data_IF_426182121241
#
_entry.id   IF_426182121241
#
_cell.length_a   1.000
_cell.length_b   1.000
_cell.length_c   1.000
_cell.angle_alpha   90.00
_cell.angle_beta   90.00
_cell.angle_gamma   90.00
#
_symmetry.space_group_name_H-M   'P 1'
#
loop_
_entity.id
_entity.type
_entity.pdbx_description
1 polymer ?
#
# COMPACT_ATOMS: atom_id res chain seq x y z
N UNK A 1 -4.69 29.67 66.64
CA UNK A 1 -4.92 29.72 65.20
C UNK A 1 -3.93 30.26 64.31
N UNK A 2 -3.52 30.17 63.68
CA UNK A 2 -2.89 30.45 62.07
C UNK A 2 -2.74 29.60 61.15
N UNK A 3 -3.65 29.08 60.91
CA UNK A 3 -3.35 27.99 59.61
C UNK A 3 -3.65 28.87 58.05
N UNK A 4 -3.65 28.98 56.79
CA UNK A 4 -3.60 28.85 55.74
C UNK A 4 -2.59 30.31 55.26
N UNK A 5 -1.91 29.68 54.03
CA UNK A 5 -2.07 29.23 52.82
C UNK A 5 -0.80 28.98 52.02
N UNK A 6 -0.88 27.55 51.75
CA UNK A 6 -0.39 26.86 50.82
C UNK A 6 -1.13 27.32 49.00
N UNK A 7 0.41 27.32 48.48
CA UNK A 7 -0.58 27.79 47.09
C UNK A 7 -0.68 26.24 46.14
N UNK A 8 -1.63 26.52 46.00
CA UNK A 8 -2.19 24.74 45.12
C UNK A 8 -1.72 25.73 44.12
N UNK A 9 -0.65 24.27 43.07
CA UNK A 9 -0.04 23.91 41.96
C UNK A 9 -1.21 24.07 41.30
N UNK A 10 -1.61 24.94 39.89
CA UNK A 10 -2.34 24.77 39.12
C UNK A 10 -1.80 23.55 38.38
N UNK A 11 -2.47 22.33 38.22
CA UNK A 11 -2.34 21.33 36.87
C UNK A 11 -3.62 21.77 36.19
N UNK A 12 -2.40 22.04 34.85
CA UNK A 12 -3.21 22.46 33.72
C UNK A 12 -4.66 21.22 33.41
N UNK A 13 -5.49 21.52 33.35
CA UNK A 13 -6.49 20.21 33.40
C UNK A 13 -6.50 20.38 31.53
N UNK A 14 -5.64 19.09 30.91
CA UNK A 14 -5.71 18.91 29.66
C UNK A 14 -7.64 18.60 29.40
N UNK A 15 -7.98 19.37 28.77
CA UNK A 15 -9.08 19.39 28.00
C UNK A 15 -9.18 17.94 27.26
N UNK A 16 -9.86 16.85 27.67
CA UNK A 16 -9.58 15.88 26.16
C UNK A 16 -9.85 16.09 24.58
N UNK A 17 -8.52 16.57 24.20
CA UNK A 17 -8.80 16.66 23.10
C UNK A 17 -9.17 15.79 21.96
N UNK A 18 -9.70 15.78 21.48
CA UNK A 18 -9.65 14.65 20.10
C UNK A 18 -8.42 14.15 19.70
N UNK A 19 -8.16 13.04 19.37
CA UNK A 19 -6.98 12.60 19.20
C UNK A 19 -7.05 12.66 17.28
N UNK A 20 -5.79 13.57 17.07
CA UNK A 20 -5.59 13.54 15.50
C UNK A 20 -5.92 12.05 14.67
N UNK A 21 -5.35 10.81 15.63
CA UNK A 21 -5.67 9.38 15.05
C UNK A 21 -7.08 9.53 15.24
N UNK A 22 -7.79 9.00 14.10
CA UNK A 22 -9.21 8.17 13.64
C UNK A 22 -8.96 6.98 13.51
N UNK A 23 -7.59 6.03 14.03
CA UNK A 23 -7.78 5.03 13.78
C UNK A 23 -8.50 4.18 14.57
N UNK A 24 -9.35 2.99 14.37
CA UNK A 24 -9.68 2.23 14.77
C UNK A 24 -8.74 1.46 16.23
N UNK A 25 -8.52 1.37 17.10
CA UNK A 25 -7.73 -0.02 17.92
C UNK A 25 -6.58 0.53 17.83
N UNK A 26 -5.83 -0.69 17.19
CA UNK A 26 -3.99 -0.81 17.70
C UNK A 26 -3.77 -1.43 16.24
N UNK A 27 -2.90 -1.38 15.09
CA UNK A 27 -2.39 -1.88 14.30
C UNK A 27 -1.82 -2.90 14.47
N UNK A 28 -1.45 -4.05 14.18
CA UNK A 28 -0.95 -5.11 14.79
C UNK A 28 -0.14 -5.46 13.71
N UNK A 29 1.04 -5.51 13.97
CA UNK A 29 2.15 -5.88 12.70
C UNK A 29 2.08 -7.88 12.52
N UNK A 30 1.78 -8.43 11.54
CA UNK A 30 2.34 -9.76 11.45
C UNK A 30 3.18 -10.30 10.78
N UNK A 31 3.70 -11.04 11.22
CA UNK A 31 4.71 -11.64 10.68
C UNK A 31 4.21 -12.99 9.39
N UNK A 32 4.86 -12.50 8.32
CA UNK A 32 4.27 -13.72 7.11
C UNK A 32 5.22 -14.26 6.73
N UNK A 33 5.13 -15.89 5.85
CA UNK A 33 6.05 -16.53 5.21
C UNK A 33 5.07 -17.05 4.18
N UNK A 34 5.33 -16.66 3.11
CA UNK A 34 4.67 -17.60 1.81
C UNK A 34 5.57 -18.59 0.90
N UNK A 35 4.93 -19.71 0.64
CA UNK A 35 6.06 -20.58 -0.44
C UNK A 35 5.83 -20.92 -1.37
N UNK A 36 6.73 -20.07 -2.53
CA UNK A 36 6.38 -19.86 -3.99
C UNK A 36 6.69 -21.18 -4.94
N UNK A 37 7.02 -21.80 -4.36
CA UNK A 37 7.63 -23.49 -5.30
C UNK A 37 6.75 -24.19 -6.00
N UNK A 38 5.32 -23.82 -6.03
CA UNK A 38 4.68 -24.54 -6.78
C UNK A 38 3.71 -23.12 -7.43
N UNK A 39 3.33 -22.01 -7.24
CA UNK A 39 2.84 -20.91 -7.35
C UNK A 39 3.18 -20.80 -8.91
N UNK A 40 2.50 -20.94 -10.05
CA UNK A 40 1.98 -20.62 -11.04
C UNK A 40 2.35 -19.27 -11.92
N UNK A 41 2.76 -18.90 -12.56
CA UNK A 41 2.30 -17.30 -13.36
C UNK A 41 1.18 -17.05 -13.39
N UNK A 42 0.81 -18.28 -14.39
CA UNK A 42 -0.81 -18.00 -14.48
C UNK A 42 -1.68 -18.51 -12.82
N UNK A 43 -1.50 -17.89 -12.14
CA UNK A 43 -2.15 -18.14 -10.92
C UNK A 43 -3.40 -17.70 -11.15
N UNK A 44 -3.94 -17.05 -12.05
CA UNK A 44 -5.77 -17.36 -12.45
C UNK A 44 -6.16 -18.27 -13.06
N UNK A 45 -6.67 -19.65 -13.27
CA UNK A 45 -6.44 -20.30 -14.32
C UNK A 45 -7.35 -19.86 -15.50
N UNK A 46 -7.15 -19.72 -16.64
CA UNK A 46 -7.73 -19.77 -17.91
C UNK A 46 -7.57 -18.27 -18.12
N UNK A 47 -7.05 -17.20 -17.16
CA UNK A 47 -6.71 -15.59 -17.08
C UNK A 47 -5.50 -15.07 -16.90
N UNK A 48 -4.37 -15.28 -18.16
CA UNK A 48 -2.70 -15.05 -18.28
C UNK A 48 -3.11 -13.84 -17.94
N UNK A 49 -3.85 -12.80 -19.17
CA UNK A 49 -3.54 -11.36 -18.80
C UNK A 49 -4.28 -10.80 -17.43
N UNK A 50 -4.93 -11.37 -16.60
CA UNK A 50 -5.35 -11.04 -15.59
C UNK A 50 -4.05 -11.26 -14.77
N UNK A 51 -3.20 -12.54 -14.44
CA UNK A 51 -2.08 -12.53 -13.92
C UNK A 51 -1.21 -12.09 -13.64
N UNK A 52 -0.87 -11.63 -15.01
CA UNK A 52 0.66 -10.99 -15.42
C UNK A 52 0.31 -9.62 -15.42
N UNK A 53 -1.25 -8.93 -15.22
CA UNK A 53 -1.83 -7.32 -15.12
C UNK A 53 -1.77 -7.24 -13.67
N UNK A 54 -1.45 -8.48 -12.16
CA UNK A 54 -2.06 -8.38 -11.36
C UNK A 54 -0.40 -8.40 -10.87
N UNK A 55 0.12 -9.25 -10.94
CA UNK A 55 1.35 -9.68 -10.56
C UNK A 55 2.66 -8.53 -10.70
N UNK A 56 2.30 -7.37 -11.65
CA UNK A 56 2.80 -5.94 -11.69
C UNK A 56 2.90 -5.52 -10.43
N UNK A 57 1.96 -5.79 -9.94
CA UNK A 57 1.74 -4.47 -8.23
C UNK A 57 3.01 -5.24 -7.37
N UNK A 58 3.46 -6.89 -7.24
CA UNK A 58 4.72 -7.14 -6.66
C UNK A 58 6.04 -6.10 -6.87
N UNK A 59 6.35 -5.50 -8.30
CA UNK A 59 7.53 -4.66 -8.49
C UNK A 59 7.28 -3.05 -8.17
N UNK A 60 6.05 -2.89 -8.20
CA UNK A 60 5.48 -1.51 -7.98
C UNK A 60 5.57 -1.01 -6.11
N UNK A 61 5.24 -2.17 -5.53
CA UNK A 61 5.06 -1.77 -3.92
C UNK A 61 6.37 -1.66 -3.01
N UNK A 62 7.62 -2.26 -3.35
CA UNK A 62 8.49 -2.52 -2.32
C UNK A 62 9.47 -1.58 -2.44
N UNK A 63 9.54 -0.77 -3.35
CA UNK A 63 10.31 0.64 -3.54
C UNK A 63 9.88 1.71 -2.23
N UNK A 64 7.96 1.67 -3.26
CA UNK A 64 7.68 2.94 -2.54
C UNK A 64 7.36 2.52 -0.89
N UNK A 65 6.89 1.24 -0.40
CA UNK A 65 6.45 0.87 1.00
C UNK A 65 7.61 1.12 1.64
N UNK A 66 9.09 0.69 1.38
CA UNK A 66 10.84 1.25 1.94
C UNK A 66 10.60 3.20 1.67
N UNK A 67 10.13 3.90 0.79
CA UNK A 67 10.44 4.87 1.31
C UNK A 67 8.82 5.36 1.77
N UNK A 68 8.19 4.88 2.10
CA UNK A 68 6.82 5.30 3.26
C UNK A 68 7.58 5.67 4.69
N UNK A 69 8.18 4.09 4.87
CA UNK A 69 8.57 3.92 6.04
C UNK A 69 9.99 5.08 6.54
N UNK A 70 10.76 5.50 5.55
CA UNK A 70 11.59 6.59 5.75
C UNK A 70 10.98 7.98 5.96
N UNK A 71 10.46 8.34 4.95
CA UNK A 71 9.67 9.52 5.58
C UNK A 71 8.55 9.28 6.28
N UNK A 72 7.72 8.75 6.86
CA UNK A 72 6.85 8.22 8.61
C UNK A 72 7.95 8.57 9.37
N UNK A 73 9.37 8.13 9.41
CA UNK A 73 10.39 8.39 10.60
C UNK A 73 10.90 9.06 10.85
N UNK A 74 11.00 9.93 9.08
CA UNK A 74 11.18 11.69 9.41
C UNK A 74 10.62 12.29 9.84
N UNK A 75 8.88 12.14 9.85
CA UNK A 75 7.40 12.91 10.43
C UNK A 75 7.66 12.51 11.87
N UNK A 76 7.57 11.26 11.72
CA UNK A 76 7.32 10.91 13.33
C UNK A 76 7.88 11.86 14.53
N UNK A 77 8.98 12.73 14.69
CA UNK A 77 9.23 13.60 15.86
C UNK A 77 8.28 14.69 15.60
N UNK A 78 7.60 15.31 14.55
CA UNK A 78 6.96 16.40 14.27
C UNK A 78 5.46 16.06 15.02
N UNK A 79 5.04 14.80 15.14
CA UNK A 79 3.98 14.53 15.94
C UNK A 79 3.57 14.43 17.13
N UNK A 80 3.16 15.31 17.74
CA UNK A 80 2.69 15.43 19.23
C UNK A 80 1.71 14.40 19.85
N UNK A 81 0.87 14.17 18.68
CA UNK A 81 -0.45 13.32 19.37
C UNK A 81 0.21 11.83 19.28
N UNK A 82 0.00 11.56 20.81
CA UNK A 82 0.58 10.04 21.19
C UNK A 82 -0.48 9.09 20.31
N UNK A 83 -1.23 8.81 20.02
CA UNK A 83 -1.97 7.78 19.36
C UNK A 83 -1.84 7.85 17.35
N UNK A 84 -1.62 8.75 17.18
CA UNK A 84 -1.29 9.22 16.04
C UNK A 84 0.32 8.11 15.66
N UNK A 85 1.07 9.15 16.56
CA UNK A 85 2.64 8.63 17.20
C UNK A 85 2.99 6.30 16.95
N UNK A 86 1.74 6.08 18.00
CA UNK A 86 1.85 5.01 17.85
C UNK A 86 1.85 3.86 16.28
N UNK A 87 0.20 4.21 16.04
CA UNK A 87 -0.03 3.78 14.73
C UNK A 87 0.71 4.05 13.63
N UNK A 88 1.62 5.26 13.72
CA UNK A 88 2.73 5.31 12.43
C UNK A 88 3.96 4.57 12.13
N UNK A 89 4.10 4.20 13.84
CA UNK A 89 4.57 3.08 14.63
C UNK A 89 4.76 1.66 13.86
N UNK A 90 3.55 1.57 13.74
CA UNK A 90 3.11 0.37 14.11
C UNK A 90 2.64 -0.01 12.19
N UNK A 91 2.25 1.09 11.35
CA UNK A 91 2.10 1.29 10.15
C UNK A 91 3.84 1.46 9.24
N UNK A 92 4.31 1.68 9.70
CA UNK A 92 6.16 1.23 9.54
C UNK A 92 6.69 -0.16 9.63
N UNK A 93 6.17 -0.70 10.63
CA UNK A 93 5.96 -2.27 10.72
C UNK A 93 5.63 -3.43 9.99
N UNK A 94 3.99 -2.32 9.27
CA UNK A 94 3.47 -3.61 8.74
C UNK A 94 4.15 -3.15 7.28
N UNK A 95 4.14 -1.87 6.50
CA UNK A 95 4.76 -1.35 5.46
C UNK A 95 6.05 -2.39 5.20
N UNK A 96 7.44 -2.48 6.36
CA UNK A 96 8.47 -2.84 6.01
C UNK A 96 8.25 -4.42 5.85
N UNK A 97 7.29 -5.20 6.32
CA UNK A 97 6.81 -6.34 6.05
C UNK A 97 6.35 -6.94 4.59
N UNK A 98 5.00 -5.75 3.94
CA UNK A 98 4.39 -5.61 2.87
C UNK A 98 5.75 -5.62 2.09
N UNK A 99 6.51 -4.56 2.13
CA UNK A 99 8.07 -4.75 1.13
C UNK A 99 8.85 -5.70 1.01
N UNK A 100 8.96 -6.56 1.74
CA UNK A 100 9.78 -7.63 2.16
C UNK A 100 8.90 -9.12 1.32
N UNK A 101 7.31 -9.35 1.66
CA UNK A 101 6.86 -10.19 0.98
C UNK A 101 6.37 -9.79 -0.28
N UNK A 102 6.51 -8.63 -1.01
CA UNK A 102 6.22 -8.28 -2.71
C UNK A 102 8.02 -8.93 -3.03
N UNK A 103 8.84 -8.05 -2.35
CA UNK A 103 10.50 -8.31 -2.95
C UNK A 103 10.74 -9.81 -2.92
N UNK A 104 10.09 -10.77 -1.92
CA UNK A 104 10.23 -12.35 -2.29
C UNK A 104 9.21 -12.60 -3.32
N UNK A 105 8.21 -12.24 -3.98
CA UNK A 105 7.33 -12.43 -4.65
C UNK A 105 8.21 -11.98 -6.10
N UNK A 106 8.92 -11.25 -5.87
CA UNK A 106 9.70 -10.45 -7.08
C UNK A 106 11.08 -11.86 -7.70
N UNK A 107 11.97 -11.88 -6.68
CA UNK A 107 13.00 -12.93 -6.61
C UNK A 107 13.05 -14.41 -6.56
N UNK A 108 11.89 -14.71 -5.46
CA UNK A 108 11.80 -15.86 -5.57
C UNK A 108 10.51 -16.96 -6.61
N UNK A 109 9.62 -16.28 -6.80
CA UNK A 109 8.65 -16.20 -7.87
C UNK A 109 8.68 -15.56 -8.68
N UNK A 110 8.53 -14.24 -9.57
CA UNK A 110 8.51 -13.90 -10.93
C UNK A 110 9.78 -13.89 -11.54
N UNK A 111 10.98 -13.56 -10.67
CA UNK A 111 12.30 -14.63 -11.61
C UNK A 111 12.65 -15.76 -11.85
N UNK A 112 11.89 -16.97 -10.90
CA UNK A 112 12.58 -18.10 -10.88
C UNK A 112 11.90 -18.65 -11.98
N UNK A 113 10.50 -18.02 -12.56
CA UNK A 113 10.11 -18.46 -13.47
C UNK A 113 10.01 -17.50 -14.78
N UNK A 114 11.52 -17.43 -15.15
CA UNK A 114 12.03 -15.97 -16.03
C UNK A 114 11.54 -15.12 -16.52
N UNK A 115 11.02 -14.39 -15.53
CA UNK A 115 10.15 -13.17 -15.82
C UNK A 115 11.36 -12.18 -15.56
N UNK A 116 11.67 -11.13 -16.68
CA UNK A 116 12.41 -9.95 -16.86
C UNK A 116 12.28 -9.09 -15.66
N UNK A 117 12.46 -8.68 -14.02
CA UNK A 117 11.44 -7.36 -13.39
C UNK A 117 12.23 -6.72 -13.28
N UNK A 118 13.63 -6.43 -13.48
CA UNK A 118 14.85 -5.60 -14.00
C UNK A 118 14.12 -4.23 -14.29
N UNK A 119 13.36 -4.19 -15.33
CA UNK A 119 12.79 -2.55 -15.80
C UNK A 119 11.91 -1.78 -15.03
N UNK A 120 11.19 -2.62 -14.68
CA UNK A 120 10.01 -2.30 -13.52
C UNK A 120 10.71 -1.79 -12.04
N UNK A 121 11.32 -2.28 -12.12
CA UNK A 121 12.05 -2.24 -10.61
C UNK A 121 12.98 -0.81 -10.43
N UNK A 122 13.69 -0.83 -11.89
CA UNK A 122 14.74 0.61 -11.94
C UNK A 122 14.01 1.46 -11.70
N UNK A 123 12.04 1.83 -12.82
CA UNK A 123 11.77 2.42 -12.75
C UNK A 123 11.22 3.39 -11.67
N UNK A 124 10.85 2.20 -10.49
CA UNK A 124 10.51 2.79 -9.03
C UNK A 124 11.26 3.12 -8.08
N UNK A 125 12.66 2.49 -8.30
CA UNK A 125 13.71 2.84 -7.96
C UNK A 125 14.28 4.42 -8.25
N UNK A 126 13.95 4.46 -9.29
CA UNK A 126 14.57 6.48 -9.55
C UNK A 126 13.34 7.24 -9.18
N UNK A 127 12.01 6.46 -9.26
CA UNK A 127 11.10 7.40 -8.72
C UNK A 127 11.23 7.64 -7.47
N UNK A 128 11.36 6.97 -6.78
CA UNK A 128 11.28 6.78 -4.82
C UNK A 128 13.10 7.49 -4.20
N UNK A 129 14.12 7.17 -4.98
CA UNK A 129 15.37 7.22 -4.83
C UNK A 129 15.81 8.70 -5.03
N UNK A 130 15.48 8.69 -6.61
CA UNK A 130 15.86 9.96 -7.31
C UNK A 130 14.58 11.01 -7.06
N UNK A 131 13.40 10.77 -7.38
CA UNK A 131 12.98 12.31 -7.72
C UNK A 131 11.57 12.49 -6.27
N UNK A 132 11.47 11.58 -5.73
CA UNK A 132 10.78 12.00 -4.31
C UNK A 132 11.79 11.84 -3.42
N UNK A 133 12.77 11.92 -3.14
CA UNK A 133 14.33 11.65 -2.70
C UNK A 133 14.03 12.50 -1.58
N UNK A 134 15.01 12.32 -0.32
CA UNK A 134 15.30 14.00 0.53
C UNK A 134 15.88 14.76 -0.09
N UNK A 135 16.66 14.49 -0.71
CA UNK A 135 17.81 15.46 -1.75
C UNK A 135 17.48 15.34 -3.35
N UNK A 136 16.13 15.71 -3.81
CA UNK A 136 15.67 15.13 -5.21
C UNK A 136 16.45 15.49 -6.55
N UNK A 137 16.94 14.32 -7.10
CA UNK A 137 18.57 14.60 -8.03
C UNK A 137 19.75 14.79 -7.26
N UNK A 138 19.97 14.76 -5.97
CA UNK A 138 21.09 15.13 -5.69
C UNK A 138 21.27 16.35 -5.32
N UNK A 139 20.19 17.53 -5.29
CA UNK A 139 20.18 18.49 -5.17
C UNK A 139 19.36 18.59 -3.64
N UNK A 140 20.14 19.77 -2.44
CA UNK A 140 19.34 20.11 -1.63
C UNK A 140 18.30 21.07 -1.96
N UNK A 141 16.85 20.48 -0.84
CA UNK A 141 15.83 21.24 -1.20
C UNK A 141 16.04 22.39 -0.05
N UNK A 142 16.13 24.00 -0.39
CA UNK A 142 15.87 24.98 0.52
C UNK A 142 15.22 25.07 1.65
N UNK A 143 15.86 25.44 2.84
CA UNK A 143 15.27 25.33 4.02
C UNK A 143 14.14 25.56 4.57
N UNK A 144 13.86 26.60 3.75
CA UNK A 144 12.16 27.50 3.99
C UNK A 144 10.92 26.51 3.06
N UNK A 145 11.42 25.60 2.06
CA UNK A 145 10.75 24.59 1.72
C UNK A 145 10.98 23.03 1.99
N UNK A 146 12.02 22.99 3.14
CA UNK A 146 11.86 21.29 3.46
C UNK A 146 10.53 20.87 4.38
N UNK A 147 9.30 21.38 4.73
CA UNK A 147 8.64 20.98 5.94
C UNK A 147 7.53 20.86 4.30
N UNK A 148 7.21 22.05 3.62
CA UNK A 148 6.40 21.80 2.36
C UNK A 148 6.75 20.24 1.67
N UNK A 149 7.99 20.48 1.27
CA UNK A 149 8.71 19.30 0.63
C UNK A 149 8.15 17.85 1.56
N UNK A 150 8.25 17.74 2.53
CA UNK A 150 7.82 16.70 3.38
C UNK A 150 6.24 16.49 3.30
N UNK A 151 5.50 17.73 3.38
CA UNK A 151 4.22 17.31 3.50
C UNK A 151 3.33 17.20 2.18
N UNK A 152 4.43 18.09 0.81
CA UNK A 152 4.07 17.28 -0.48
C UNK A 152 4.16 15.58 -0.38
N UNK A 153 4.94 14.99 0.11
CA UNK A 153 5.35 13.50 0.00
C UNK A 153 4.67 12.98 0.43
N UNK A 154 3.86 13.23 1.98
CA UNK A 154 2.91 12.67 2.49
C UNK A 154 1.55 12.66 1.78
N UNK A 155 1.46 13.64 1.26
CA UNK A 155 0.21 13.35 0.48
C UNK A 155 0.22 12.80 -0.76
N UNK A 156 1.33 12.59 -1.28
CA UNK A 156 1.29 11.48 -2.39
C UNK A 156 1.45 10.28 -1.73
N UNK A 157 1.74 9.99 -0.51
CA UNK A 157 1.89 8.55 0.01
C UNK A 157 -0.11 8.25 0.88
N UNK A 158 -0.58 9.64 0.89
CA UNK A 158 -1.78 9.53 1.14
C UNK A 158 -2.78 9.24 0.12
N UNK A 159 -2.52 9.42 -1.04
CA UNK A 159 -2.92 9.15 -2.08
C UNK A 159 -3.02 7.99 -2.76
N UNK A 160 -1.71 7.11 -2.72
CA UNK A 160 -1.20 5.67 -2.62
C UNK A 160 -2.03 5.16 -1.49
N UNK A 161 -2.03 5.23 -0.58
CA UNK A 161 -2.82 4.52 0.53
C UNK A 161 -4.09 4.52 0.28
N UNK A 162 -4.60 5.70 -0.42
CA UNK A 162 -6.30 5.61 -0.38
C UNK A 162 -6.10 4.33 -2.10
N UNK A 163 -5.61 4.57 -2.56
CA UNK A 163 -5.72 3.66 -3.66
C UNK A 163 -5.79 1.97 -3.08
N UNK A 164 -4.79 2.12 -2.28
CA UNK A 164 -4.19 0.61 -2.19
C UNK A 164 -5.43 0.02 -1.10
N UNK A 165 -5.64 0.89 -0.36
CA UNK A 165 -7.02 0.67 0.27
C UNK A 165 -8.18 0.09 -0.47
N UNK A 166 -8.42 0.59 -1.70
CA UNK A 166 -10.08 0.65 -2.64
C UNK A 166 -9.19 -0.72 -3.41
N UNK A 167 -8.62 -0.55 -3.72
CA UNK A 167 -7.85 -2.48 -4.11
C UNK A 167 -7.51 -3.35 -3.37
N UNK A 168 -7.48 -3.41 -1.98
CA UNK A 168 -7.31 -4.19 -1.18
C UNK A 168 -9.68 -4.59 -0.64
N UNK A 169 -9.41 -3.75 -0.77
CA UNK A 169 -11.00 -3.86 -0.74
C UNK A 169 -11.16 -4.77 -1.53
N UNK A 170 -11.20 -4.20 -3.27
CA UNK A 170 -11.20 -5.21 -4.36
C UNK A 170 -11.02 -6.76 -4.06
N UNK A 171 -9.76 -6.78 -3.46
CA UNK A 171 -9.15 -8.28 -3.39
C UNK A 171 -9.63 -8.98 -2.46
N UNK A 172 -10.35 -8.21 -1.52
CA UNK A 172 -11.30 -9.17 0.08
C UNK A 172 -12.23 -9.63 -0.86
N UNK A 173 -13.31 -8.75 -1.53
CA UNK A 173 -14.48 -9.17 -1.76
C UNK A 173 -14.48 -9.89 -3.20
N UNK A 174 -13.24 -10.03 -3.87
CA UNK A 174 -13.70 -10.98 -5.15
C UNK A 174 -13.65 -12.17 -5.31
N UNK A 175 -14.77 -12.69 -5.01
CA UNK A 175 -15.28 -13.98 -4.98
C UNK A 175 -14.73 -14.77 -6.22
N UNK A 176 -14.59 -13.92 -7.43
CA UNK A 176 -14.26 -14.84 -9.04
C UNK A 176 -12.85 -15.66 -9.18
N UNK A 177 -11.81 -14.94 -8.21
CA UNK A 177 -10.48 -15.64 -7.81
C UNK A 177 -10.69 -17.12 -7.50
N UNK A 178 -11.58 -16.84 -6.30
CA UNK A 178 -12.12 -18.30 -5.85
C UNK A 178 -12.66 -18.89 -6.35
N UNK A 179 -13.70 -18.81 -7.45
CA UNK A 179 -14.56 -19.68 -8.30
C UNK A 179 -13.66 -20.32 -9.60
N UNK A 180 -12.35 -19.36 -9.80
CA UNK A 180 -11.66 -20.03 -10.66
C UNK A 180 -10.57 -20.55 -10.54
N UNK A 181 -10.37 -21.30 -8.73
CA UNK A 181 -9.18 -21.46 -8.17
C UNK A 181 -8.09 -20.71 -8.44
N UNK A 182 -7.85 -19.86 -8.18
CA UNK A 182 -6.83 -18.81 -8.53
C UNK A 182 -5.15 -19.56 -7.07
N UNK A 183 -4.37 -19.42 -7.59
CA UNK A 183 -3.38 -19.84 -6.41
C UNK A 183 -3.35 -19.33 -4.93
N UNK A 184 -3.67 -19.87 -3.92
CA UNK A 184 -3.10 -19.68 -2.58
C UNK A 184 -2.68 -18.77 -2.39
N UNK A 185 -1.58 -18.76 -2.65
CA UNK A 185 -0.07 -17.89 -1.98
C UNK A 185 -0.29 -16.54 -2.66
N UNK A 186 -0.85 -16.71 -3.48
CA UNK A 186 -0.49 -14.79 -4.81
C UNK A 186 -1.98 -14.54 -3.73
N UNK A 187 -3.10 -15.45 -3.23
CA UNK A 187 -4.49 -14.72 -3.17
C UNK A 187 -4.29 -14.14 -1.40
N UNK A 188 -3.28 -15.04 -0.85
CA UNK A 188 -3.34 -14.61 0.38
C UNK A 188 -2.05 -13.59 0.61
N UNK A 189 -1.19 -13.49 -0.31
CA UNK A 189 -0.07 -12.07 -0.54
C UNK A 189 -1.07 -11.18 -0.86
N UNK A 190 -2.05 -10.82 -1.77
CA UNK A 190 -2.78 -9.70 -2.01
C UNK A 190 -3.63 -9.38 -0.94
N UNK A 191 -4.57 -10.33 -0.34
CA UNK A 191 -5.86 -10.11 0.48
C UNK A 191 -5.11 -9.80 2.13
N UNK A 192 -3.89 -10.25 2.34
CA UNK A 192 -3.49 -10.01 3.43
C UNK A 192 -2.82 -8.73 3.83
N UNK A 193 -2.04 -8.21 2.38
CA UNK A 193 -1.58 -6.94 2.38
C UNK A 193 -3.00 -6.02 2.12
N UNK A 194 -3.73 -6.47 1.34
CA UNK A 194 -5.07 -5.52 0.92
C UNK A 194 -6.08 -5.30 2.58
N UNK A 195 -5.90 -6.28 3.39
CA UNK A 195 -6.67 -5.86 5.04
C UNK A 195 -5.45 -4.91 5.61
N UNK A 196 -4.41 -5.33 5.45
CA UNK A 196 -3.50 -4.23 6.44
C UNK A 196 -3.53 -2.06 6.21
N UNK A 197 -3.73 -2.36 4.76
CA UNK A 197 -4.09 -1.07 3.54
C UNK A 197 -5.60 -1.00 4.01
N UNK A 198 -6.65 -1.13 4.46
CA UNK A 198 -7.52 -1.25 5.05
C UNK A 198 -7.48 -0.52 7.09
N UNK A 199 -6.51 -1.07 7.34
CA UNK A 199 -5.85 -0.60 8.46
C UNK A 199 -5.36 0.58 8.58
N UNK A 200 -4.58 0.97 7.43
CA UNK A 200 -3.75 2.15 7.08
C UNK A 200 -4.32 2.98 6.73
N UNK A 201 -5.80 3.11 5.95
CA UNK A 201 -6.27 4.55 5.42
C UNK A 201 -6.80 5.65 6.04
N UNK A 202 -6.44 5.29 7.58
CA UNK A 202 -7.02 6.73 8.63
C UNK A 202 -5.54 6.98 8.90
N UNK A 203 -4.53 6.16 9.19
CA UNK A 203 -2.85 6.86 9.40
C UNK A 203 -2.32 7.73 8.52
N UNK A 204 -2.54 7.35 7.17
CA UNK A 204 -1.82 8.25 6.09
C UNK A 204 -2.63 9.58 5.93
N UNK A 205 -3.77 9.41 6.01
CA UNK A 205 -4.63 10.30 5.92
C UNK A 205 -4.43 11.41 6.83
N UNK A 206 -4.76 10.85 8.00
CA UNK A 206 -4.21 11.46 9.58
C UNK A 206 -2.84 12.17 9.73
N UNK A 207 -2.00 11.71 9.07
CA UNK A 207 -0.69 12.12 9.61
C UNK A 207 -0.35 13.52 8.39
N UNK A 208 -1.02 13.03 6.89
CA UNK A 208 -0.80 14.07 6.43
C UNK A 208 -1.56 15.29 6.88
N UNK A 209 -3.12 15.20 7.20
CA UNK A 209 -3.72 16.53 7.20
C UNK A 209 -2.84 17.10 8.73
N UNK A 210 -2.45 16.47 9.70
CA UNK A 210 -1.75 17.04 11.41
C UNK A 210 -0.62 17.35 10.75
N UNK A 211 0.05 17.33 9.74
CA UNK A 211 1.36 18.12 9.72
C UNK A 211 0.90 19.43 8.50
N UNK A 212 -0.15 19.50 7.93
CA UNK A 212 -0.79 20.94 7.55
C UNK A 212 -1.43 20.74 5.75
N UNK A 213 -1.29 19.15 5.64
CA UNK A 213 -1.86 18.88 4.59
C UNK A 213 -3.52 19.50 4.58
N UNK A 214 -3.55 20.31 3.35
CA UNK A 214 -5.16 20.76 3.22
C UNK A 214 -5.90 19.87 2.25
N UNK A 215 -7.06 20.37 1.41
CA UNK A 215 -7.78 19.83 0.60
C UNK A 215 -7.87 19.84 -0.61
N UNK A 216 -7.26 21.17 -1.18
CA UNK A 216 -6.86 21.90 -1.99
C UNK A 216 -5.71 20.98 -2.35
N UNK A 217 -4.45 20.58 -1.48
CA UNK A 217 -3.36 20.50 -2.04
C UNK A 217 -3.61 18.65 -2.18
N UNK A 218 -4.12 18.06 -1.04
CA UNK A 218 -4.51 16.76 -1.29
C UNK A 218 -5.63 16.34 -2.66
N UNK A 219 -6.37 17.19 -3.02
CA UNK A 219 -6.68 17.61 -4.59
C UNK A 219 -5.91 17.20 -6.01
N UNK A 220 -5.24 18.27 -5.34
CA UNK A 220 -4.01 18.19 -6.52
C UNK A 220 -3.07 17.47 -6.93
N UNK A 221 -2.38 17.10 -5.65
CA UNK A 221 -1.85 15.39 -5.56
C UNK A 221 -2.26 13.97 -5.81
N UNK A 222 -3.55 14.20 -5.33
CA UNK A 222 -4.30 13.30 -5.86
C UNK A 222 -4.14 12.86 -7.57
N UNK A 223 -5.20 14.38 -8.02
CA UNK A 223 -4.87 14.33 -9.88
C UNK A 223 -3.92 13.91 -10.37
N UNK A 224 -2.59 14.01 -9.75
CA UNK A 224 -1.25 13.79 -10.44
C UNK A 224 -1.03 12.37 -10.06
N UNK A 225 -1.22 11.39 -8.69
CA UNK A 225 -0.32 10.82 -8.26
C UNK A 225 -1.45 9.15 -9.05
N UNK A 226 -2.78 9.48 -8.87
CA UNK A 226 -3.86 8.70 -9.46
C UNK A 226 -3.77 8.03 -10.85
N UNK A 227 -2.98 8.91 -11.47
CA UNK A 227 -3.28 8.52 -13.18
C UNK A 227 -1.47 7.95 -13.31
N UNK A 228 -0.72 8.77 -12.29
CA UNK A 228 0.54 7.96 -12.68
C UNK A 228 0.43 6.65 -12.11
N UNK A 229 0.25 6.46 -11.10
CA UNK A 229 0.04 5.05 -10.44
C UNK A 229 -0.60 4.04 -11.49
N UNK A 230 -1.96 4.57 -11.71
CA UNK A 230 -2.41 3.58 -13.06
C UNK A 230 -1.70 3.62 -14.34
N UNK A 231 -0.98 4.30 -14.61
CA UNK A 231 0.14 4.83 -15.70
C UNK A 231 1.41 3.36 -15.41
N UNK A 232 1.62 3.68 -13.92
CA UNK A 232 3.28 2.80 -14.19
C UNK A 232 2.61 1.24 -13.74
N UNK A 233 1.30 0.91 -13.46
CA UNK A 233 0.79 -0.67 -13.51
C UNK A 233 0.36 -1.02 -14.71
N UNK A 234 -0.24 -0.23 -15.49
CA UNK A 234 -0.43 -0.47 -17.27
C UNK A 234 0.96 -0.49 -17.80
N UNK A 235 1.56 0.25 -17.74
CA UNK A 235 3.23 -0.12 -18.45
C UNK A 235 3.91 -1.03 -17.93
N UNK A 236 4.14 -1.21 -17.06
CA UNK A 236 4.30 -2.63 -16.07
C UNK A 236 4.39 -3.96 -16.45
N UNK A 237 2.66 -4.14 -16.22
CA UNK A 237 1.83 -4.91 -16.83
C UNK A 237 2.07 -5.15 -18.23
N UNK A 238 1.93 -4.33 -19.15
CA UNK A 238 2.38 -4.28 -20.50
C UNK A 238 3.85 -5.02 -20.94
N UNK A 239 4.85 -4.40 -20.32
CA UNK A 239 6.48 -5.19 -20.20
C UNK A 239 5.87 -6.78 -20.15
N UNK A 240 5.65 -7.39 -18.91
CA UNK A 240 5.41 -8.39 -18.60
C UNK A 240 4.66 -9.20 -19.44
N UNK A 241 3.16 -8.59 -20.28
CA UNK A 241 2.82 -9.66 -21.04
C UNK A 241 3.59 -9.39 -22.06
N UNK A 242 4.06 -8.58 -22.84
CA UNK A 242 4.82 -8.80 -24.09
C UNK A 242 6.14 -9.43 -23.66
N UNK A 243 6.58 -10.37 -22.48
CA UNK A 243 7.43 -11.75 -22.32
C UNK A 243 6.45 -12.44 -22.50
N UNK A 244 5.35 -13.16 -22.44
CA UNK A 244 4.70 -13.97 -22.72
C UNK A 244 4.26 -14.20 -24.09
N UNK A 245 4.87 -15.73 -24.63
CA UNK A 245 4.35 -16.11 -26.15
C UNK A 245 3.07 -15.97 -26.61
N UNK A 246 2.10 -16.21 -25.93
CA UNK A 246 0.87 -16.37 -26.15
C UNK A 246 0.46 -14.88 -26.96
N UNK A 247 1.39 -13.87 -26.35
CA UNK A 247 1.17 -12.53 -26.51
C UNK A 247 2.08 -11.38 -28.05
N UNK A 248 3.23 -12.45 -28.18
CA UNK A 248 4.36 -12.29 -28.93
C UNK A 248 4.14 -11.15 -29.93
N UNK A 249 2.89 -11.71 -30.95
CA UNK A 249 2.18 -10.47 -31.48
C UNK A 249 1.98 -8.98 -31.06
N UNK A 250 1.28 -9.34 -30.16
CA UNK A 250 0.28 -7.75 -29.53
C UNK A 250 1.09 -5.97 -29.65
N UNK A 251 2.44 -6.51 -28.64
CA UNK A 251 3.10 -5.32 -28.59
C UNK A 251 2.46 -4.64 -27.96
N UNK A 252 1.73 -4.40 -26.14
CA UNK A 252 1.50 -3.59 -25.30
C UNK A 252 2.21 -2.67 -25.06
N UNK A 253 1.83 -1.76 -25.02
CA UNK A 253 2.39 -0.36 -24.58
C UNK A 253 1.09 0.62 -23.95
N UNK A 254 1.43 1.45 -22.29
CA UNK A 254 0.73 2.29 -21.83
C UNK A 254 0.26 3.72 -23.03
N UNK A 255 0.88 3.63 -24.13
CA UNK A 255 0.54 4.98 -24.92
C UNK A 255 -0.32 3.96 -25.96
N UNK A 256 -0.47 2.46 -25.81
CA UNK A 256 -1.37 2.05 -27.07
C UNK A 256 -2.87 2.32 -26.55
N UNK A 257 -3.68 2.15 -27.44
CA UNK A 257 -4.97 1.95 -27.02
C UNK A 257 -5.51 0.55 -26.88
N UNK A 258 -4.57 -0.27 -27.56
CA UNK A 258 -4.69 -1.88 -27.62
C UNK A 258 -4.65 -2.47 -26.22
N UNK A 259 -3.94 -1.47 -25.03
CA UNK A 259 -3.55 -2.58 -23.74
C UNK A 259 -4.80 -2.22 -23.58
N UNK A 260 -5.28 -0.84 -22.99
CA UNK A 260 -6.52 -0.02 -22.27
C UNK A 260 -7.52 -1.02 -22.53
N UNK A 261 -8.08 -0.96 -24.24
CA UNK A 261 -9.69 -2.09 -24.89
C UNK A 261 -9.20 -3.13 -24.11
N UNK A 262 -7.76 -3.96 -24.57
CA UNK A 262 -7.43 -5.26 -23.32
C UNK A 262 -8.08 -5.58 -22.10
N UNK A 263 -7.16 -4.47 -21.64
CA UNK A 263 -7.88 -4.86 -20.15
C UNK A 263 -9.33 -4.52 -19.90
N UNK A 264 -9.84 -3.33 -20.58
CA UNK A 264 -11.64 -3.04 -20.38
C UNK A 264 -12.45 -4.20 -20.31
N UNK A 265 -11.71 -5.19 -21.58
CA UNK A 265 -12.29 -6.35 -22.12
C UNK A 265 -12.29 -7.55 -21.20
N UNK A 266 -11.31 -7.74 -20.68
CA UNK A 266 -10.76 -8.87 -19.57
C UNK A 266 -11.39 -8.43 -17.94
N UNK A 267 -11.09 -7.67 -18.03
CA UNK A 267 -12.20 -6.84 -16.76
C UNK A 267 -13.77 -7.30 -16.95
N UNK A 268 -14.17 -7.70 -17.42
CA UNK A 268 -15.67 -8.13 -17.76
C UNK A 268 -15.85 -9.43 -17.04
N UNK A 269 -14.96 -10.30 -16.95
CA UNK A 269 -14.68 -11.14 -16.23
C UNK A 269 -15.03 -11.36 -14.70
N UNK A 270 -14.92 -10.22 -14.44
CA UNK A 270 -14.39 -10.16 -12.71
C UNK A 270 -13.26 -10.24 -12.39
N UNK A 271 -12.15 -11.26 -13.34
CA UNK A 271 -10.63 -11.42 -12.29
C UNK A 271 -10.14 -10.09 -12.77
N UNK A 272 -10.16 -8.97 -12.54
CA UNK A 272 -9.27 -7.21 -13.09
C UNK A 272 -10.32 -6.59 -12.83
N UNK A 273 -10.29 -5.36 -12.34
CA UNK A 273 -11.43 -3.94 -11.93
C UNK A 273 -11.09 -3.40 -13.29
N UNK A 274 -11.97 -2.92 -13.62
CA UNK A 274 -12.32 -2.32 -15.17
C UNK A 274 -11.70 -0.98 -14.80
N UNK A 275 -10.72 -0.35 -16.24
CA UNK A 275 -10.11 0.62 -15.80
C UNK A 275 -11.47 2.33 -15.34
N UNK A 276 -12.09 2.34 -15.91
CA UNK A 276 -13.02 3.27 -15.63
C UNK A 276 -13.92 3.08 -14.41
N UNK A 277 -14.31 1.91 -13.84
CA UNK A 277 -14.70 1.64 -12.70
C UNK A 277 -13.32 1.80 -11.52
N UNK A 278 -12.00 1.45 -11.46
CA UNK A 278 -11.32 1.34 -10.77
C UNK A 278 -11.10 3.27 -10.99
N UNK A 279 -11.46 4.04 -11.67
CA UNK A 279 -11.47 5.24 -11.42
C UNK A 279 -12.13 5.80 -10.59
N UNK A 280 -13.07 5.82 -11.06
CA UNK A 280 -14.55 5.87 -10.51
C UNK A 280 -14.13 5.35 -8.47
N UNK A 281 -14.29 4.44 -8.40
CA UNK A 281 -13.44 4.13 -6.75
C UNK A 281 -12.98 5.10 -6.68
N UNK A 282 -11.65 5.86 -7.41
CA UNK A 282 -10.95 6.75 -6.41
C UNK A 282 -11.60 8.36 -5.94
N UNK A 283 -12.86 8.41 -6.81
CA UNK A 283 -13.59 9.37 -6.59
C UNK A 283 -13.74 10.07 -5.19
N UNK A 284 -14.03 9.42 -4.68
CA UNK A 284 -14.23 9.75 -3.00
C UNK A 284 -13.17 10.97 -2.23
N UNK A 285 -11.62 10.30 -2.72
CA UNK A 285 -10.34 11.23 -2.24
C UNK A 285 -10.45 12.50 -2.95
N UNK A 286 -11.59 13.10 -3.58
CA UNK A 286 -11.53 14.35 -4.49
C UNK A 286 -12.51 14.97 -3.81
N UNK A 287 -13.31 14.28 -3.22
CA UNK A 287 -14.78 14.98 -2.32
C UNK A 287 -14.02 16.12 -1.27
N UNK A 288 -14.39 17.58 -0.55
CA UNK A 288 -14.02 17.95 0.35
C UNK A 288 -14.24 17.65 1.81
N UNK A 289 -15.76 16.64 1.61
CA UNK A 289 -16.42 15.87 2.85
C UNK A 289 -15.50 14.41 2.36
N UNK A 290 -14.18 13.72 2.30
CA UNK A 290 -13.88 12.86 2.31
C UNK A 290 -13.65 12.30 3.71
N UNK A 291 -13.89 10.89 4.13
CA UNK A 291 -14.02 10.31 5.59
C UNK A 291 -12.83 9.03 4.85
N UNK A 292 -11.64 8.86 5.53
CA UNK A 292 -11.10 7.59 5.34
C UNK A 292 -11.77 6.38 6.10
N UNK A 293 -12.61 7.16 7.09
CA UNK A 293 -13.09 5.27 8.11
C UNK A 293 -14.15 4.90 6.87
N UNK A 294 -14.71 5.69 5.69
CA UNK A 294 -15.40 4.72 4.85
C UNK A 294 -15.08 3.67 4.20
N UNK A 295 -13.73 3.82 3.91
CA UNK A 295 -13.48 3.13 3.00
C UNK A 295 -12.81 1.92 3.13
N UNK A 296 -13.79 0.88 2.82
CA UNK A 296 -13.27 -0.41 3.19
C UNK A 296 -14.10 -1.34 4.77
N UNK A 297 -14.71 -1.96 4.79
CA UNK A 297 -14.94 -2.70 6.20
C UNK A 297 -13.82 -2.95 7.30
N UNK A 298 -13.44 -2.41 8.34
CA UNK A 298 -11.99 -3.17 9.31
C UNK A 298 -12.61 -4.26 10.03
N UNK A 299 -13.67 -4.84 10.51
CA UNK A 299 -14.48 -6.11 10.72
C UNK A 299 -13.60 -6.83 9.73
N UNK A 300 -14.01 -6.80 8.06
CA UNK A 300 -13.82 -7.84 7.52
C UNK A 300 -12.06 -7.68 7.18
N UNK A 301 -11.74 -6.75 7.11
CA UNK A 301 -10.03 -6.82 7.20
C UNK A 301 -9.56 -7.46 8.26
N UNK A 302 -9.96 -7.21 9.55
CA UNK A 302 -9.38 -8.18 10.30
C UNK A 302 -9.92 -9.75 10.63
N UNK A 303 -10.98 -10.03 9.90
CA UNK A 303 -11.28 -11.05 10.26
C UNK A 303 -10.59 -12.44 8.94
N UNK A 304 -10.37 -11.17 8.04
CA UNK A 304 -9.03 -12.36 6.88
C UNK A 304 -8.24 -12.50 7.41
N UNK A 305 -7.54 -11.36 8.24
CA UNK A 305 -6.18 -11.30 8.93
C UNK A 305 -5.95 -12.08 10.14
N UNK A 306 -6.69 -12.62 10.71
CA UNK A 306 -7.19 -13.58 11.62
C UNK A 306 -6.70 -15.16 10.95
N UNK A 307 -6.86 -15.46 9.72
CA UNK A 307 -7.07 -16.29 8.93
C UNK A 307 -6.63 -16.67 8.02
N UNK A 308 -5.32 -15.69 7.84
CA UNK A 308 -4.12 -15.39 6.68
C UNK A 308 -3.45 -16.69 6.45
N UNK A 309 -3.10 -17.82 5.67
CA UNK A 309 -1.96 -18.73 5.89
C UNK A 309 -1.00 -18.74 6.33
N UNK A 310 -0.29 -17.16 5.27
CA UNK A 310 0.82 -16.96 5.83
C UNK A 310 1.46 -16.27 6.77
N UNK A 311 0.32 -15.93 7.73
CA UNK A 311 0.85 -15.18 9.18
C UNK A 311 0.30 -16.47 10.15
N UNK A 312 -0.35 -17.39 9.37
CA UNK A 312 -0.28 -18.73 10.67
C UNK A 312 1.31 -19.51 10.15
N UNK A 313 1.60 -20.16 8.75
CA UNK A 313 2.63 -20.75 8.68
C UNK A 313 3.59 -20.16 9.46
N UNK A 314 4.19 -18.45 9.49
CA UNK A 314 5.05 -17.49 10.29
C UNK A 314 4.91 -18.04 11.85
N UNK A 315 3.81 -18.38 12.35
CA UNK A 315 3.62 -18.90 14.00
C UNK A 315 4.01 -19.57 14.28
N UNK A 316 4.23 -21.31 13.28
CA UNK A 316 4.37 -22.28 13.13
C UNK A 316 5.64 -22.49 13.13
N UNK A 317 6.39 -22.21 12.20
CA UNK A 317 8.04 -21.68 11.86
C UNK A 317 8.28 -21.06 13.30
N UNK A 318 8.13 -19.99 14.13
CA UNK A 318 8.98 -19.39 14.99
C UNK A 318 8.82 -20.05 16.47
N UNK A 319 7.61 -21.58 16.26
CA UNK A 319 7.27 -22.06 17.61
C UNK A 319 8.15 -23.38 17.94
N UNK A 320 8.62 -23.76 16.84
CA UNK A 320 9.36 -24.62 16.04
C UNK A 320 10.85 -24.50 16.26
N UNK A 321 11.73 -22.91 16.05
CA UNK A 321 12.75 -22.85 16.26
C UNK A 321 12.90 -22.53 17.59
N UNK A 322 11.72 -22.11 18.67
CA UNK A 322 11.91 -22.36 20.19
C UNK A 322 12.07 -23.69 20.47
N UNK A 323 11.62 -24.41 19.93
CA UNK A 323 11.84 -26.03 20.60
C UNK A 323 12.39 -26.46 20.23
N UNK A 324 13.67 -26.10 19.52
CA UNK A 324 14.82 -26.68 18.92
C UNK A 324 15.86 -26.08 19.92
N UNK A 325 15.79 -24.93 20.38
CA UNK A 325 17.21 -23.83 21.23
C UNK A 325 16.94 -24.20 22.82
N UNK A 326 15.72 -25.48 23.13
CA UNK A 326 15.38 -25.93 24.60
C UNK A 326 15.54 -26.72 24.71
#
# INVERSE_FOLDING_TARGET
MSSLFKPTTEAEHQVPGHSASRTRGRLIPRKVKFDWAKTPLEWIPGRPFASHFINEINMILPAGEFWFCRLYNKALPLVKDEKLRDDMQMFIRQEAMHARAHGGAIAEYLQAHGIDTERNTRIMDWLFEELLADEPFGRKVPKLLERRWLVFRLGIIAAVEHMTCVLGNYALDNKKWDDAGADPVLLDLLRWHGAEEVEHRNVAFDLYANLGGSYLSRYYLASIAVPLVIGLWADGAAHLLNQDPRYAGEKFSVWKPKLWLRWAKESRSGHLPHPLQLAAWQLPFFSPWYDPEKEGSTERALAYLASSPAAAAAQASGQSALKLVK
#
